data_IF_344421991516
#
_entry.id   IF_344421991516
#
_cell.length_a   1.000
_cell.length_b   1.000
_cell.length_c   1.000
_cell.angle_alpha   90.00
_cell.angle_beta   90.00
_cell.angle_gamma   90.00
#
_symmetry.space_group_name_H-M   'P 1'
#
loop_
_entity.id
_entity.type
_entity.pdbx_description
1 polymer ?
#
# COMPACT_ATOMS: atom_id res chain seq x y z
N UNK A 1 -10.99 4.91 -1.56
CA UNK A 1 -9.58 4.59 -0.60
C UNK A 1 -9.84 3.95 -0.03
N UNK A 2 -8.96 2.39 -0.50
CA UNK A 2 -8.34 1.43 0.40
C UNK A 2 -6.96 0.90 1.03
N UNK A 3 -6.97 1.17 2.02
CA UNK A 3 -5.75 0.99 2.78
C UNK A 3 -5.86 -0.49 2.97
N UNK A 4 -4.12 -1.15 2.67
CA UNK A 4 -3.70 -2.64 2.66
C UNK A 4 -2.71 -2.81 2.96
N UNK A 5 -2.40 -3.54 3.69
CA UNK A 5 -1.10 -4.08 4.67
C UNK A 5 -1.04 -5.58 5.23
N UNK A 6 -0.07 -6.04 4.98
CA UNK A 6 0.58 -6.66 6.03
C UNK A 6 1.20 -7.09 7.52
N UNK A 7 0.84 -7.33 8.53
CA UNK A 7 0.73 -7.83 9.59
C UNK A 7 1.36 -8.75 10.53
N UNK A 8 2.77 -8.99 11.12
CA UNK A 8 2.96 -9.87 12.03
C UNK A 8 2.07 -10.41 13.29
N UNK A 9 2.39 -11.09 13.68
CA UNK A 9 1.31 -11.63 15.30
C UNK A 9 1.43 -10.59 15.83
N UNK A 10 2.72 -10.17 16.31
CA UNK A 10 2.90 -9.12 16.86
C UNK A 10 3.27 -7.68 16.55
N UNK A 11 2.55 -7.71 15.22
CA UNK A 11 2.00 -6.12 14.77
C UNK A 11 3.16 -5.70 14.15
N UNK A 12 4.09 -6.17 13.44
CA UNK A 12 5.08 -5.47 12.72
C UNK A 12 5.02 -5.50 11.17
N UNK A 13 5.30 -4.43 10.62
CA UNK A 13 5.43 -5.04 9.03
C UNK A 13 6.45 -5.00 8.32
N UNK A 14 7.54 -4.40 8.68
CA UNK A 14 8.60 -5.33 7.85
C UNK A 14 9.58 -5.55 9.09
N UNK A 15 10.77 -6.01 8.87
CA UNK A 15 11.79 -6.35 9.84
C UNK A 15 12.20 -5.04 9.63
N UNK A 16 13.14 -4.45 11.05
CA UNK A 16 13.94 -3.55 11.25
C UNK A 16 15.11 -2.97 10.19
N UNK A 17 15.79 -4.09 9.86
CA UNK A 17 16.95 -4.32 8.96
C UNK A 17 16.76 -5.22 8.17
N UNK A 18 16.57 -4.47 6.48
CA UNK A 18 17.05 -5.30 5.39
C UNK A 18 18.46 -5.73 5.21
N UNK A 19 18.90 -6.66 4.81
CA UNK A 19 20.09 -7.33 3.90
C UNK A 19 20.20 -6.42 2.47
N UNK A 20 18.82 -6.86 2.10
CA UNK A 20 18.43 -6.37 0.62
C UNK A 20 17.57 -6.27 0.19
N UNK A 21 17.07 -5.62 -1.05
CA UNK A 21 16.17 -4.80 -1.03
C UNK A 21 14.76 -6.21 -1.66
N UNK A 22 15.12 -7.31 -1.68
CA UNK A 22 13.78 -8.36 -1.67
C UNK A 22 12.72 -7.83 -0.61
N UNK A 23 11.60 -8.58 -1.43
CA UNK A 23 10.30 -7.87 -0.13
C UNK A 23 10.06 -8.90 0.79
N UNK A 24 10.57 -8.79 2.34
CA UNK A 24 10.56 -9.62 3.14
C UNK A 24 8.29 -10.03 3.40
N UNK A 25 8.96 -11.25 2.89
CA UNK A 25 6.68 -11.79 2.70
C UNK A 25 6.75 -12.42 4.05
N UNK A 26 5.28 -11.23 4.78
CA UNK A 26 4.62 -11.80 5.96
C UNK A 26 3.67 -12.54 5.65
N UNK A 27 2.84 -12.03 4.40
CA UNK A 27 1.67 -12.96 4.21
C UNK A 27 2.06 -14.31 3.27
N UNK A 28 1.01 -15.35 3.60
CA UNK A 28 1.40 -16.36 2.56
C UNK A 28 0.96 -16.35 1.49
N UNK A 29 1.30 -17.44 0.55
CA UNK A 29 1.36 -17.62 -0.68
C UNK A 29 -0.26 -17.04 -1.16
N UNK A 30 -1.19 -17.74 -0.56
CA UNK A 30 -2.68 -17.21 -1.16
C UNK A 30 -3.51 -15.49 -0.78
N UNK A 31 -2.40 -14.92 0.54
CA UNK A 31 -2.96 -13.82 0.46
C UNK A 31 -2.31 -12.69 -0.62
N UNK A 32 -0.93 -13.32 -1.00
CA UNK A 32 0.08 -12.85 -1.79
C UNK A 32 -1.20 -12.71 -3.21
N UNK A 33 -1.66 -13.67 -3.34
CA UNK A 33 -2.78 -13.77 -4.53
C UNK A 33 -4.10 -12.78 -4.75
N UNK A 34 -4.47 -12.93 -3.37
CA UNK A 34 -5.66 -12.59 -3.45
C UNK A 34 -5.34 -10.61 -3.72
N UNK A 35 -4.14 -10.47 -3.06
CA UNK A 35 -3.52 -9.37 -3.31
C UNK A 35 -3.60 -8.74 -4.45
N UNK A 36 -3.08 -9.64 -5.34
CA UNK A 36 -3.13 -9.58 -6.94
C UNK A 36 -4.33 -9.38 -7.69
N UNK A 37 -5.15 -9.77 -7.46
CA UNK A 37 -6.82 -10.38 -7.73
C UNK A 37 -7.03 -8.56 -7.55
N UNK A 38 -6.97 -8.27 -6.25
CA UNK A 38 -7.28 -6.69 -5.54
C UNK A 38 -6.84 -5.71 -6.58
N UNK A 39 -5.30 -5.77 -6.93
CA UNK A 39 -4.54 -5.13 -8.50
C UNK A 39 -5.50 -5.05 -8.83
N UNK A 40 -5.86 -5.77 -9.97
CA UNK A 40 -6.46 -6.12 -11.34
C UNK A 40 -8.10 -5.44 -11.29
N UNK A 41 -8.45 -5.40 -10.01
CA UNK A 41 -9.85 -4.78 -9.94
C UNK A 41 -10.01 -3.18 -9.42
N UNK A 42 -8.57 -2.92 -8.71
CA UNK A 42 -8.97 -1.67 -8.89
C UNK A 42 -8.52 -0.37 -9.64
N UNK A 43 -8.90 0.63 -10.27
CA UNK A 43 -7.95 1.53 -11.04
C UNK A 43 -6.43 2.12 -10.49
N UNK A 44 -6.46 1.99 -9.75
CA UNK A 44 -4.84 2.42 -9.03
C UNK A 44 -3.99 1.98 -7.66
N UNK A 45 -2.71 2.02 -7.64
CA UNK A 45 -2.50 1.24 -6.39
C UNK A 45 -0.95 2.34 -5.78
N UNK A 46 -0.69 2.59 -4.46
CA UNK A 46 0.04 3.87 -4.19
C UNK A 46 0.80 3.64 -3.50
N UNK A 47 1.91 3.71 -2.88
CA UNK A 47 2.99 3.20 -2.18
C UNK A 47 3.68 5.26 -1.77
N UNK A 48 4.73 5.13 -0.98
CA UNK A 48 5.23 5.88 -0.33
C UNK A 48 6.64 6.21 -0.95
N UNK A 49 7.64 7.19 -0.63
CA UNK A 49 8.94 7.22 -1.28
C UNK A 49 9.65 6.11 -0.19
N UNK A 50 10.14 5.54 0.45
CA UNK A 50 10.13 4.67 1.07
C UNK A 50 9.92 3.85 0.90
N UNK A 51 8.87 3.22 0.82
CA UNK A 51 9.04 1.57 -0.05
C UNK A 51 9.04 1.84 -1.04
N UNK A 52 9.45 2.36 -1.94
CA UNK A 52 10.27 2.41 -3.09
C UNK A 52 11.32 1.68 -3.12
N UNK A 53 12.21 3.06 -2.36
CA UNK A 53 13.36 2.21 -1.67
C UNK A 53 14.01 1.28 -1.37
N UNK A 54 13.14 0.70 -0.18
CA UNK A 54 13.43 -0.46 0.66
C UNK A 54 12.78 -1.85 -0.19
N UNK A 55 11.83 -1.71 -1.17
CA UNK A 55 11.06 -2.93 -1.75
C UNK A 55 11.80 -3.06 -3.23
N UNK A 56 12.12 -1.98 -3.97
CA UNK A 56 12.16 -1.76 -5.11
C UNK A 56 11.31 -2.71 -5.89
N UNK A 57 9.59 -1.92 -5.64
CA UNK A 57 8.40 -2.85 -6.12
C UNK A 57 7.95 -2.80 -7.53
N UNK A 58 7.63 -3.67 -8.25
CA UNK A 58 7.45 -3.36 -9.58
C UNK A 58 5.49 -2.83 -9.19
N UNK A 59 4.64 -3.50 -8.59
CA UNK A 59 3.20 -3.55 -8.25
C UNK A 59 2.31 -3.84 -9.60
N UNK A 60 2.64 -4.42 -10.05
CA UNK A 60 1.87 -5.42 -11.17
C UNK A 60 1.16 -6.57 -10.62
N UNK A 61 0.49 -7.17 -11.69
CA UNK A 61 -0.63 -8.61 -11.59
C UNK A 61 0.54 -9.31 -12.09
N UNK A 62 0.45 -10.32 -11.28
CA UNK A 62 1.78 -11.45 -11.69
C UNK A 62 1.33 -12.64 -11.25
N UNK A 63 0.29 -12.85 -10.37
CA UNK A 63 -0.07 -13.75 -9.82
C UNK A 63 -1.74 -14.05 -9.70
N UNK A 64 -2.36 -13.59 -10.42
CA UNK A 64 -3.68 -13.10 -10.86
C UNK A 64 -3.95 -12.64 -12.13
N UNK A 65 -5.02 -13.13 -13.18
CA UNK A 65 -5.07 -12.37 -14.33
C UNK A 65 -5.92 -11.42 -14.38
N UNK A 66 -5.77 -10.45 -14.95
CA UNK A 66 -5.90 -8.73 -15.47
C UNK A 66 -5.11 -8.27 -15.48
N UNK A 67 -5.37 -7.02 -15.51
CA UNK A 67 -5.16 -5.44 -16.22
C UNK A 67 -4.20 -5.41 -15.10
N UNK A 68 -3.26 -3.83 -15.21
CA UNK A 68 -1.94 -3.65 -14.04
C UNK A 68 -2.72 -2.56 -13.79
N UNK A 69 -2.70 -2.17 -12.22
CA UNK A 69 -2.90 -1.06 -12.04
C UNK A 69 -2.33 0.27 -11.92
N UNK A 70 -2.61 1.48 -12.55
CA UNK A 70 -2.08 2.69 -12.36
C UNK A 70 -1.09 2.85 -11.29
N UNK A 71 0.29 2.95 -11.55
CA UNK A 71 1.39 3.12 -10.18
C UNK A 71 1.01 4.62 -9.72
N UNK A 72 1.09 4.88 -8.69
CA UNK A 72 0.95 6.29 -7.96
C UNK A 72 2.36 5.88 -6.82
N UNK A 73 3.15 7.16 -7.40
CA UNK A 73 4.59 7.37 -6.30
C UNK A 73 4.36 8.22 -5.71
N UNK A 74 4.28 8.66 -3.95
CA UNK A 74 4.78 10.00 -3.84
C UNK A 74 6.30 10.19 -3.26
N UNK A 75 6.72 11.24 -4.40
CA UNK A 75 7.96 11.31 -4.17
C UNK A 75 8.12 12.85 -3.95
N UNK A 76 8.23 13.52 -2.68
CA UNK A 76 8.22 14.54 -2.16
C UNK A 76 8.95 15.62 -3.39
N UNK A 77 10.27 15.13 -3.32
CA UNK A 77 11.79 15.68 -3.79
C UNK A 77 11.61 15.32 -5.06
N UNK A 78 11.38 14.32 -5.45
CA UNK A 78 11.23 14.15 -7.13
C UNK A 78 12.97 13.37 -6.48
N UNK A 79 13.10 12.49 -6.08
CA UNK A 79 14.50 12.04 -5.65
C UNK A 79 14.68 10.41 -6.38
N UNK A 80 13.65 9.85 -6.37
CA UNK A 80 13.76 8.58 -6.65
C UNK A 80 14.19 8.14 -8.30
N UNK A 81 15.07 7.22 -7.93
CA UNK A 81 16.15 7.03 -9.95
C UNK A 81 15.21 6.49 -10.67
N UNK A 82 15.31 6.67 -12.15
CA UNK A 82 14.58 6.22 -12.93
C UNK A 82 14.57 5.05 -13.14
N UNK A 83 15.67 3.94 -12.56
CA UNK A 83 15.90 2.68 -12.57
C UNK A 83 15.01 1.54 -11.49
N UNK A 84 14.20 2.39 -10.63
CA UNK A 84 13.22 1.55 -9.76
C UNK A 84 12.52 0.88 -10.77
N UNK A 85 12.14 -0.38 -10.67
CA UNK A 85 11.35 -1.46 -11.08
C UNK A 85 9.99 -0.71 -11.81
N UNK A 86 9.30 0.43 -10.38
CA UNK A 86 8.50 1.14 -10.33
C UNK A 86 8.24 1.88 -12.19
N UNK A 87 9.09 1.94 -12.19
CA UNK A 87 9.40 2.59 -13.28
C UNK A 87 9.17 2.27 -15.16
N UNK A 88 9.16 0.76 -14.71
CA UNK A 88 9.17 0.02 -15.84
C UNK A 88 8.40 0.28 -16.82
N UNK A 89 7.67 -0.53 -18.21
CA UNK A 89 7.26 0.20 -19.17
C UNK A 89 5.82 -0.70 -19.20
N UNK A 90 6.09 -1.88 -18.05
CA UNK A 90 4.27 -2.76 -18.00
C UNK A 90 3.26 -2.07 -17.36
N UNK A 91 3.55 -0.94 -16.89
CA UNK A 91 2.34 -0.20 -15.88
C UNK A 91 2.55 1.20 -16.21
N UNK A 92 1.54 2.56 -16.54
CA UNK A 92 1.81 3.72 -16.52
C UNK A 92 2.25 4.17 -14.56
N UNK A 93 3.17 4.91 -14.39
CA UNK A 93 3.64 6.14 -13.20
C UNK A 93 3.31 7.22 -13.00
N UNK A 94 2.41 7.47 -12.41
CA UNK A 94 2.21 9.29 -11.76
C UNK A 94 3.23 9.07 -10.52
N UNK A 95 4.09 10.24 -10.70
CA UNK A 95 4.69 10.88 -9.65
C UNK A 95 4.09 11.96 -9.19
N UNK A 96 3.56 11.91 -7.88
CA UNK A 96 3.14 12.93 -7.02
C UNK A 96 4.39 13.92 -6.05
N UNK A 97 4.25 14.48 -6.68
CA UNK A 97 5.80 15.72 -6.01
C UNK A 97 5.17 17.35 -5.76
N UNK A 98 6.08 17.82 -4.95
CA UNK A 98 5.53 19.36 -4.67
C UNK A 98 5.23 20.03 -5.49
N UNK A 99 5.35 20.31 -6.94
CA UNK A 99 4.94 20.68 -8.20
C UNK A 99 3.67 20.56 -8.11
N UNK A 100 2.79 19.37 -7.89
CA UNK A 100 1.81 18.99 -8.39
C UNK A 100 0.61 18.94 -7.29
N UNK A 101 1.11 18.98 -5.77
CA UNK A 101 0.20 18.97 -4.86
C UNK A 101 0.91 19.95 -4.03
N UNK A 102 0.20 20.41 -2.51
CA UNK A 102 0.91 21.14 -1.89
C UNK A 102 0.69 20.19 -0.13
N UNK A 103 2.01 19.88 -0.16
CA UNK A 103 2.38 18.84 1.22
C UNK A 103 2.49 19.83 2.24
N UNK A 104 2.36 21.06 2.70
CA UNK A 104 1.89 21.32 4.13
C UNK A 104 0.28 21.36 4.27
N UNK A 105 -0.45 20.74 3.75
CA UNK A 105 -1.91 20.52 3.82
C UNK A 105 -2.41 19.46 4.26
N UNK A 106 -3.47 18.94 4.34
CA UNK A 106 -3.45 17.50 4.52
C UNK A 106 -3.53 16.78 3.40
N UNK A 107 -2.39 15.76 3.18
CA UNK A 107 -2.04 15.32 1.99
C UNK A 107 -2.92 14.23 1.45
N UNK A 108 -3.10 13.48 2.48
CA UNK A 108 -4.24 12.41 2.02
C UNK A 108 -5.45 13.03 1.24
N UNK A 109 -6.37 14.29 1.22
CA UNK A 109 -7.02 15.25 1.04
C UNK A 109 -6.37 15.63 -0.73
N UNK A 110 -5.23 16.24 -0.79
CA UNK A 110 -4.75 16.80 -1.50
C UNK A 110 -4.23 15.66 -2.74
N UNK A 111 -4.00 14.09 -2.13
CA UNK A 111 -3.90 13.51 -2.87
C UNK A 111 -5.07 12.90 -4.01
N UNK A 112 -5.96 12.92 -2.88
CA UNK A 112 -7.48 12.19 -3.44
C UNK A 112 -8.14 13.32 -4.88
N UNK A 113 -8.20 14.54 -4.37
CA UNK A 113 -8.75 15.59 -5.16
C UNK A 113 -7.75 15.42 -6.38
N UNK A 114 -6.50 15.36 -6.51
CA UNK A 114 -5.29 15.40 -7.42
C UNK A 114 -6.08 14.11 -8.35
N UNK A 115 -6.08 12.63 -7.77
CA UNK A 115 -6.67 11.80 -8.04
C UNK A 115 -8.23 11.40 -8.74
N UNK A 116 -8.55 12.35 -8.36
CA UNK A 116 -9.86 12.76 -8.96
C UNK A 116 -9.71 13.61 -10.34
N UNK A 117 -9.14 14.68 -10.30
CA UNK A 117 -8.55 15.38 -11.36
C UNK A 117 -8.63 14.19 -12.51
N UNK A 118 -7.43 13.54 -12.45
CA UNK A 118 -7.24 12.41 -13.38
C UNK A 118 -8.13 10.80 -13.48
N UNK A 119 -9.41 11.21 -13.18
CA UNK A 119 -10.14 10.64 -13.57
C UNK A 119 -9.96 8.89 -12.93
N UNK A 120 -9.34 8.87 -11.38
CA UNK A 120 -9.03 8.09 -11.02
C UNK A 120 -10.21 7.98 -9.90
N UNK A 121 -10.88 6.75 -10.01
CA UNK A 121 -11.99 5.89 -9.08
C UNK A 121 -11.43 5.72 -7.82
N UNK A 122 -10.43 4.58 -7.58
CA UNK A 122 -10.52 3.75 -7.11
C UNK A 122 -8.78 3.81 -6.41
N UNK A 123 -8.17 3.67 -5.65
CA UNK A 123 -6.83 3.53 -5.09
C UNK A 123 -6.30 2.78 -3.85
N UNK A 124 -5.79 1.48 -4.27
CA UNK A 124 -5.01 0.74 -2.99
C UNK A 124 -3.89 1.62 -2.76
N UNK A 125 -4.11 1.97 -1.11
CA UNK A 125 -3.01 2.07 -0.44
C UNK A 125 -1.74 1.06 0.13
N UNK A 126 -0.84 0.77 -0.41
CA UNK A 126 -0.26 -0.59 0.28
C UNK A 126 1.15 -0.14 0.69
N UNK A 127 1.13 1.23 1.15
CA UNK A 127 2.21 1.42 2.73
C UNK A 127 3.30 2.97 1.81
N UNK A 128 4.43 3.62 2.38
CA UNK A 128 4.40 2.71 3.83
C UNK A 128 3.75 3.12 5.28
N UNK A 129 4.08 2.64 6.26
CA UNK A 129 3.49 3.16 7.29
C UNK A 129 3.03 4.59 7.14
N UNK A 130 3.77 5.57 6.99
CA UNK A 130 3.71 6.89 6.86
C UNK A 130 2.47 7.29 5.96
N UNK A 131 2.47 6.95 5.11
CA UNK A 131 1.40 6.63 3.88
C UNK A 131 0.16 6.61 4.57
N UNK A 132 0.12 5.09 5.06
CA UNK A 132 -0.99 4.64 5.51
C UNK A 132 -1.67 5.66 7.00
N UNK A 133 -1.04 5.79 7.80
CA UNK A 133 -1.18 7.13 8.91
C UNK A 133 -1.64 8.01 8.11
N UNK A 134 -1.25 8.78 7.57
CA UNK A 134 -1.38 10.13 6.54
C UNK A 134 -3.33 9.68 6.19
N UNK A 135 -3.53 8.53 5.39
CA UNK A 135 -4.63 8.63 5.37
C UNK A 135 -5.95 8.25 6.27
N UNK A 136 -5.03 7.62 7.45
CA UNK A 136 -6.22 7.11 8.76
C UNK A 136 -6.37 8.40 9.52
N UNK A 137 -5.66 8.85 9.79
CA UNK A 137 -5.54 10.35 10.75
C UNK A 137 -6.37 11.44 9.81
N UNK A 138 -6.28 11.36 8.70
CA UNK A 138 -7.43 12.19 7.76
C UNK A 138 -8.59 11.70 7.82
N UNK A 139 -8.84 10.29 8.06
CA UNK A 139 -10.60 9.98 7.74
C UNK A 139 -10.61 9.64 6.78
N UNK A 140 -9.43 9.34 5.47
CA UNK A 140 -9.77 9.95 4.02
C UNK A 140 -9.80 7.95 3.34
N UNK A 141 -10.42 7.26 4.29
CA UNK A 141 -10.73 5.73 3.25
C UNK A 141 -11.75 5.22 3.69
N UNK A 142 -12.26 4.43 2.85
CA UNK A 142 -13.61 3.55 2.79
C UNK A 142 -13.09 2.29 3.46
N UNK A 143 -12.26 1.63 2.86
CA UNK A 143 -11.99 0.50 3.46
C UNK A 143 -10.76 -0.01 4.00
N UNK A 144 -10.22 -0.70 5.14
CA UNK A 144 -8.93 -1.30 5.49
C UNK A 144 -8.97 -2.91 5.11
N UNK A 145 -8.56 -3.51 4.16
CA UNK A 145 -7.82 -4.97 4.60
C UNK A 145 -6.08 -5.31 4.97
N UNK A 146 -6.61 -5.82 6.09
CA UNK A 146 -5.37 -6.36 7.09
C UNK A 146 -5.27 -7.76 7.29
N UNK A 147 -3.63 -8.28 6.70
CA UNK A 147 -3.76 -9.47 6.81
C UNK A 147 -2.94 -9.64 7.99
N UNK A 148 -3.28 -10.82 9.29
CA UNK A 148 -2.14 -10.83 10.05
C UNK A 148 -1.87 -12.41 9.41
N UNK A 149 -0.81 -12.59 9.98
CA UNK A 149 -0.09 -13.88 10.01
C UNK A 149 0.69 -14.34 10.99
N UNK A 150 1.31 -15.30 11.08
CA UNK A 150 1.34 -16.10 12.41
C UNK A 150 2.85 -15.81 12.68
N UNK A 151 3.99 -15.02 12.07
CA UNK A 151 4.73 -15.21 11.98
C UNK A 151 5.14 -13.82 12.96
N UNK A 152 6.30 -13.83 13.96
CA UNK A 152 6.97 -13.12 15.17
C UNK A 152 8.16 -12.65 14.12
N UNK A 153 8.29 -11.14 14.56
CA UNK A 153 9.06 -10.42 14.01
C UNK A 153 9.93 -10.42 15.56
N UNK A 154 9.74 -9.72 16.72
CA UNK A 154 10.02 -9.32 17.99
C UNK A 154 10.59 -7.70 17.79
N UNK A 155 10.84 -7.62 16.62
CA UNK A 155 11.75 -6.40 16.57
C UNK A 155 11.15 -5.66 15.09
N UNK A 156 11.19 -4.61 14.56
CA UNK A 156 10.29 -3.98 13.14
C UNK A 156 10.01 -2.54 13.00
N UNK A 157 9.49 -2.76 12.17
CA UNK A 157 8.07 -1.51 12.10
C UNK A 157 7.10 -1.78 12.18
N UNK A 158 6.74 -1.27 13.12
CA UNK A 158 4.85 -1.64 13.61
C UNK A 158 3.89 -0.86 12.61
N UNK A 159 3.49 -1.99 12.65
CA UNK A 159 1.85 -1.26 11.52
C UNK A 159 1.01 -0.19 12.54
N UNK A 160 0.51 0.50 11.53
CA UNK A 160 -0.41 1.53 11.83
C UNK A 160 -1.22 1.19 12.92
N UNK A 161 -1.92 2.36 14.17
CA UNK A 161 -2.68 2.02 14.54
C UNK A 161 -4.45 2.34 13.68
N UNK A 162 -5.64 1.80 13.66
CA UNK A 162 -6.68 2.21 12.91
C UNK A 162 -7.27 1.78 14.14
N UNK A 163 -9.04 2.38 13.72
CA UNK A 163 -10.19 2.72 14.44
C UNK A 163 -11.45 2.54 13.21
N UNK A 164 -12.15 1.03 13.40
CA UNK A 164 -13.01 1.27 12.45
C UNK A 164 -14.37 0.15 13.22
N UNK A 165 -15.30 -0.21 11.96
CA UNK A 165 -15.89 -1.07 12.49
C UNK A 165 -15.29 -2.49 11.73
N UNK A 166 -15.32 -3.47 12.26
CA UNK A 166 -15.00 -5.05 12.01
C UNK A 166 -16.23 -5.72 10.97
N UNK A 167 -15.93 -5.21 9.34
CA UNK A 167 -16.75 -6.06 8.55
C UNK A 167 -17.05 -7.63 8.58
N UNK A 168 -15.58 -8.13 8.45
CA UNK A 168 -15.49 -9.12 7.85
C UNK A 168 -13.63 -9.74 8.58
N UNK A 169 -13.80 -10.89 8.78
CA UNK A 169 -12.79 -11.73 9.62
C UNK A 169 -12.28 -12.94 9.08
N UNK A 170 -11.93 -13.36 8.19
CA UNK A 170 -11.92 -14.44 7.32
C UNK A 170 -10.47 -15.22 7.11
N UNK A 171 -10.32 -16.87 7.43
CA UNK A 171 -8.84 -17.32 7.04
C UNK A 171 -8.24 -17.31 5.77
N UNK A 172 -7.18 -16.86 5.26
CA UNK A 172 -6.50 -16.80 4.29
C UNK A 172 -5.29 -18.10 3.86
N UNK A 173 -5.56 -19.14 3.60
CA UNK A 173 -4.56 -20.00 3.96
C UNK A 173 -4.26 -19.81 5.45
N UNK A 174 -2.54 -19.69 5.89
CA UNK A 174 -2.53 -19.45 7.58
C UNK A 174 -2.50 -18.17 8.24
N UNK A 175 -3.17 -17.16 6.75
CA UNK A 175 -3.10 -15.43 7.19
C UNK A 175 -4.42 -15.53 8.03
N UNK A 176 -5.19 -14.36 8.85
CA UNK A 176 -6.51 -14.16 8.88
C UNK A 176 -6.42 -12.89 8.03
N UNK A 177 -7.41 -12.43 7.44
CA UNK A 177 -7.61 -11.16 6.62
C UNK A 177 -9.14 -10.73 7.46
N UNK A 178 -8.68 -9.77 7.99
CA UNK A 178 -10.19 -8.49 8.39
C UNK A 178 -9.89 -7.38 7.03
N UNK A 179 -11.17 -7.23 7.32
CA UNK A 179 -11.96 -5.47 6.79
C UNK A 179 -12.88 -4.93 7.60
N UNK A 180 -12.31 -4.28 7.89
CA UNK A 180 -12.46 -2.55 8.33
C UNK A 180 -13.26 -1.61 7.26
N UNK A 181 -14.31 -0.69 8.28
CA UNK A 181 -14.74 0.27 7.78
C UNK A 181 -14.56 1.72 8.49
N UNK A 182 -14.61 3.10 8.00
CA UNK A 182 -14.86 3.79 9.33
C UNK A 182 -15.80 3.70 10.01
N UNK A 183 -16.06 4.31 11.31
CA UNK A 183 -17.09 4.64 12.41
C UNK A 183 -18.02 5.11 11.77
#
# INVERSE_FOLDING_TARGET
>A
VILKWAETKDLFMSPEFKNDTKPFWISCKESRQLVHKWRSEEHSILVGHNTVIADDPILNVRDFSGNNPIRIVIDKENKLKKSYKIFNTESKTIVINKKIINFSLNNSNEICKFLYKKNIQSVIIEGGKKTLEDFINSENWDEARIFKSKTLLKNGLKAPEIFGKVISKTKIGIDKLTIMKPL
#
